data_IF_620796269426
#
_entry.id   IF_620796269426
#
_cell.length_a   1.000
_cell.length_b   1.000
_cell.length_c   1.000
_cell.angle_alpha   90.00
_cell.angle_beta   90.00
_cell.angle_gamma   90.00
#
_symmetry.space_group_name_H-M   'P 1'
#
loop_
_entity.id
_entity.type
_entity.pdbx_description
1 polymer ?
#
# COMPACT_ATOMS: atom_id res chain seq x y z
N UNK A 1 -6.10 81.19 -26.11
CA UNK A 1 -6.48 79.84 -26.46
C UNK A 1 -5.69 78.76 -26.42
N UNK A 2 -4.72 77.82 -25.96
CA UNK A 2 -3.74 76.87 -26.15
C UNK A 2 -4.01 75.66 -24.63
N UNK A 3 -4.65 75.25 -25.17
CA UNK A 3 -4.64 73.88 -24.62
C UNK A 3 -3.90 72.96 -23.41
N UNK A 4 -4.13 72.71 -22.69
CA UNK A 4 -2.72 72.10 -21.57
C UNK A 4 -3.82 70.46 -21.68
N UNK A 5 -2.62 69.54 -22.14
CA UNK A 5 -3.41 68.36 -22.21
C UNK A 5 -2.72 67.32 -21.36
N UNK A 6 -3.36 67.25 -20.35
CA UNK A 6 -2.58 66.40 -19.32
C UNK A 6 -3.23 64.83 -19.33
N UNK A 7 -1.44 64.15 -19.81
CA UNK A 7 -1.60 62.83 -19.85
C UNK A 7 -1.54 62.30 -18.54
N UNK A 8 -2.86 61.38 -18.40
CA UNK A 8 -2.99 60.99 -16.85
C UNK A 8 -2.47 59.22 -17.62
N UNK A 9 -0.90 59.07 -16.23
CA UNK A 9 -1.03 57.64 -16.41
C UNK A 9 -1.58 56.76 -15.69
N UNK A 10 -2.00 55.98 -16.34
CA UNK A 10 -2.85 54.48 -15.34
C UNK A 10 -2.05 53.54 -15.08
N UNK A 11 -1.80 53.29 -13.47
CA UNK A 11 -1.61 52.60 -12.87
C UNK A 11 -2.35 51.33 -12.77
N UNK A 12 -1.31 50.27 -13.82
CA UNK A 12 -2.48 48.95 -13.71
C UNK A 12 -1.60 48.15 -12.41
N UNK A 13 -2.38 47.90 -11.83
CA UNK A 13 -2.70 47.48 -10.01
C UNK A 13 -2.51 45.61 -10.56
N UNK A 14 -1.48 44.82 -10.86
CA UNK A 14 -1.67 43.28 -11.05
C UNK A 14 -2.67 42.87 -9.58
N UNK A 15 -3.32 42.12 -10.31
CA UNK A 15 -3.86 41.00 -9.70
C UNK A 15 -3.08 39.99 -9.16
N UNK A 16 -2.29 39.59 -8.20
CA UNK A 16 -1.44 38.65 -7.97
C UNK A 16 -2.14 37.81 -7.03
N UNK A 17 -3.05 36.72 -8.00
CA UNK A 17 -3.70 35.76 -7.43
C UNK A 17 -2.73 34.43 -6.56
N UNK A 18 -2.65 34.94 -4.72
CA UNK A 18 -1.95 33.93 -4.14
C UNK A 18 -2.44 32.37 -4.43
N UNK A 19 -1.94 31.54 -5.39
CA UNK A 19 -2.52 30.12 -5.68
C UNK A 19 -2.28 29.89 -3.71
N UNK A 20 -3.42 29.75 -3.10
CA UNK A 20 -3.35 29.03 -2.01
C UNK A 20 -2.45 27.50 -1.96
N UNK A 21 -1.68 27.05 -2.27
CA UNK A 21 -1.30 25.65 -2.12
C UNK A 21 -1.93 25.21 -0.79
N UNK A 22 -2.87 24.41 -1.22
CA UNK A 22 -3.88 23.85 0.26
C UNK A 22 -2.69 22.89 0.68
N UNK A 23 -2.10 23.23 2.21
CA UNK A 23 -0.92 22.83 2.89
C UNK A 23 -0.80 21.75 3.10
N UNK A 24 0.10 20.77 2.15
CA UNK A 24 -0.22 19.09 3.58
C UNK A 24 0.09 19.72 4.79
N UNK A 25 -0.78 19.06 5.33
CA UNK A 25 -0.33 19.27 7.13
C UNK A 25 0.60 17.85 6.78
N UNK A 26 1.16 18.36 8.34
CA UNK A 26 2.38 17.37 8.67
C UNK A 26 2.70 16.98 9.96
N UNK A 27 2.36 15.52 10.89
CA UNK A 27 2.58 14.69 11.90
C UNK A 27 3.48 13.86 11.88
N UNK A 28 4.70 14.28 13.27
CA UNK A 28 5.37 13.15 13.22
C UNK A 28 5.09 12.17 14.52
N UNK A 29 5.15 10.96 13.39
CA UNK A 29 4.41 9.70 14.22
C UNK A 29 5.57 9.49 15.62
N UNK A 30 5.47 9.85 17.11
CA UNK A 30 6.04 9.40 18.14
C UNK A 30 5.55 8.12 18.46
N UNK A 31 6.13 7.30 18.84
CA UNK A 31 5.62 6.07 19.96
C UNK A 31 5.54 6.17 21.08
N UNK A 32 5.24 5.59 22.53
CA UNK A 32 5.68 5.50 23.62
C UNK A 32 6.81 4.52 23.78
N UNK A 33 7.18 5.22 25.10
CA UNK A 33 8.49 4.60 25.39
C UNK A 33 7.90 2.87 25.36
N UNK A 34 8.96 2.12 24.44
CA UNK A 34 9.23 0.70 24.17
C UNK A 34 7.55 0.42 23.96
N UNK A 35 6.35 0.75 23.34
CA UNK A 35 5.80 1.29 22.09
C UNK A 35 6.55 0.25 20.47
N UNK A 36 6.08 -0.27 20.33
CA UNK A 36 6.53 -0.63 18.83
C UNK A 36 5.64 0.21 17.42
N UNK A 37 3.93 0.55 17.71
CA UNK A 37 3.58 1.15 17.11
C UNK A 37 2.36 2.17 17.82
N UNK A 38 1.75 3.22 17.07
CA UNK A 38 0.15 4.12 17.29
C UNK A 38 -0.67 3.81 16.49
N UNK A 39 -1.43 4.59 16.51
CA UNK A 39 -2.96 4.94 16.05
C UNK A 39 -2.98 6.70 16.39
N UNK A 40 -3.56 6.57 15.06
CA UNK A 40 -3.14 8.43 14.99
C UNK A 40 -5.10 8.43 14.32
N UNK A 41 -6.02 9.48 15.00
CA UNK A 41 -6.80 9.95 13.67
C UNK A 41 -7.11 11.18 13.66
N UNK A 42 -7.93 11.62 12.47
CA UNK A 42 -7.93 12.44 11.49
C UNK A 42 -9.13 12.85 10.66
N UNK A 43 -9.28 13.81 10.13
CA UNK A 43 -10.36 13.80 8.94
C UNK A 43 -9.56 14.86 7.67
N UNK A 44 -10.39 14.94 6.74
CA UNK A 44 -9.50 15.69 5.49
C UNK A 44 -10.54 15.88 4.65
N UNK A 45 -10.34 17.19 3.93
CA UNK A 45 -11.77 17.42 3.05
C UNK A 45 -10.80 17.68 1.96
N UNK A 46 -11.95 17.86 0.85
CA UNK A 46 -11.50 18.20 -0.56
C UNK A 46 -9.99 17.91 -0.76
N UNK A 47 -9.07 18.52 -0.97
CA UNK A 47 -7.36 18.97 -1.74
C UNK A 47 -6.87 18.24 -0.73
N UNK A 48 -6.98 18.79 0.75
CA UNK A 48 -6.40 18.17 1.92
C UNK A 48 -5.57 16.93 1.79
N UNK A 49 -4.27 17.20 2.65
CA UNK A 49 -3.25 15.87 2.63
C UNK A 49 -2.84 15.99 4.36
N UNK A 50 -3.02 14.81 4.41
CA UNK A 50 -2.20 14.52 5.56
C UNK A 50 -1.51 13.33 5.87
N UNK A 51 0.10 13.99 5.66
CA UNK A 51 1.37 13.38 5.58
C UNK A 51 1.64 12.92 7.15
N UNK A 52 2.17 11.70 7.82
CA UNK A 52 2.62 10.89 8.91
C UNK A 52 3.97 10.71 8.36
N UNK A 53 5.00 11.34 9.44
CA UNK A 53 6.27 10.68 9.56
C UNK A 53 6.94 9.91 10.17
N UNK A 54 7.06 9.05 10.00
CA UNK A 54 7.92 7.85 10.91
C UNK A 54 8.89 7.10 10.50
N UNK A 55 9.85 7.22 11.85
CA UNK A 55 11.40 6.91 11.81
C UNK A 55 11.74 5.27 11.80
N UNK A 56 11.94 4.79 11.01
CA UNK A 56 12.43 3.18 11.01
C UNK A 56 13.83 2.90 10.34
N UNK A 57 14.03 1.91 10.86
CA UNK A 57 15.59 1.10 10.45
C UNK A 57 14.88 0.23 9.37
N UNK A 58 15.88 0.13 8.21
CA UNK A 58 16.09 -1.24 7.15
C UNK A 58 15.85 -2.40 8.40
N UNK A 59 15.17 -3.61 7.78
CA UNK A 59 14.77 -4.81 8.18
C UNK A 59 13.94 -4.75 9.35
N UNK A 60 13.33 -3.75 9.52
CA UNK A 60 11.74 -3.93 10.69
C UNK A 60 11.02 -4.26 9.70
N UNK A 61 10.47 -4.74 10.51
CA UNK A 61 8.75 -4.92 10.01
C UNK A 61 7.65 -3.82 10.25
N UNK A 62 7.17 -3.18 9.04
CA UNK A 62 6.04 -1.96 9.01
C UNK A 62 4.96 -2.62 8.81
N UNK A 63 3.69 -2.32 9.30
CA UNK A 63 2.44 -2.54 8.98
C UNK A 63 1.91 -1.16 9.00
N UNK A 64 0.76 -0.69 8.07
CA UNK A 64 0.50 0.68 7.86
C UNK A 64 -1.23 0.05 7.94
N UNK A 65 -2.27 0.77 8.40
CA UNK A 65 -3.85 0.20 8.17
C UNK A 65 -4.50 1.11 7.98
N UNK A 66 -5.44 1.41 7.35
CA UNK A 66 -6.16 2.70 7.03
C UNK A 66 -7.66 1.95 7.62
N UNK A 67 -8.32 3.01 8.44
CA UNK A 67 -9.54 2.55 8.64
C UNK A 67 -10.83 3.68 8.44
N UNK A 68 -11.48 3.79 7.84
CA UNK A 68 -12.32 4.90 7.00
C UNK A 68 -13.59 4.12 6.54
N UNK A 69 -14.77 5.05 6.56
CA UNK A 69 -16.00 4.62 5.98
C UNK A 69 -15.97 5.61 4.47
N UNK A 70 -15.37 6.23 4.37
CA UNK A 70 -15.46 6.93 3.19
C UNK A 70 -14.31 6.38 1.74
N UNK A 71 -15.31 5.46 0.87
CA UNK A 71 -14.89 4.68 0.03
C UNK A 71 -13.56 5.03 -1.23
N UNK A 72 -13.45 6.66 -1.21
CA UNK A 72 -12.32 7.10 -2.33
C UNK A 72 -11.43 7.88 -1.22
N UNK A 73 -11.10 7.29 -0.09
CA UNK A 73 -9.65 7.54 0.45
C UNK A 73 -9.03 6.49 0.93
N UNK A 74 -7.53 6.98 0.83
CA UNK A 74 -6.40 6.10 0.84
C UNK A 74 -5.17 6.68 0.88
N UNK A 75 -4.24 5.60 1.09
CA UNK A 75 -2.62 6.02 1.29
C UNK A 75 -1.34 5.67 0.40
N UNK A 76 -0.81 6.30 0.89
CA UNK A 76 0.49 6.28 0.13
C UNK A 76 1.82 5.99 0.91
N UNK A 77 3.10 5.09 0.88
CA UNK A 77 4.39 4.84 1.73
C UNK A 77 4.60 5.28 0.87
N UNK A 78 6.00 6.35 1.29
CA UNK A 78 7.17 7.10 0.40
C UNK A 78 8.45 6.44 1.74
N UNK A 79 9.56 6.09 0.50
CA UNK A 79 10.50 5.82 1.41
C UNK A 79 11.44 6.68 1.83
N UNK A 80 12.41 6.79 2.42
CA UNK A 80 13.29 8.08 3.23
C UNK A 80 14.09 8.58 1.76
N UNK A 81 13.78 9.82 2.08
CA UNK A 81 13.70 10.75 1.23
C UNK A 81 13.44 11.07 -0.14
N UNK A 82 12.31 10.44 -0.21
CA UNK A 82 10.65 11.02 -1.10
C UNK A 82 9.29 11.11 -0.43
N UNK A 83 8.94 11.61 -1.34
CA UNK A 83 7.50 12.35 -0.89
C UNK A 83 6.34 12.11 -2.19
N UNK A 84 5.52 13.07 -1.47
CA UNK A 84 4.25 13.20 -2.43
C UNK A 84 4.59 13.75 -4.06
N UNK A 85 4.85 13.47 -4.88
CA UNK A 85 5.27 13.60 -6.18
C UNK A 85 6.49 12.59 -6.81
N UNK A 86 7.06 11.85 -6.04
CA UNK A 86 7.81 10.76 -5.88
C UNK A 86 7.17 9.55 -6.24
N UNK A 87 7.69 8.35 -6.69
CA UNK A 87 7.24 7.27 -6.70
C UNK A 87 6.63 6.80 -5.19
N UNK A 88 6.02 6.13 -4.81
CA UNK A 88 5.39 5.82 -3.13
C UNK A 88 6.15 4.37 -3.76
N UNK A 89 6.20 3.46 -2.56
CA UNK A 89 6.38 1.87 -2.36
C UNK A 89 4.80 1.18 -1.74
N UNK A 90 4.29 2.12 -1.67
CA UNK A 90 2.74 1.32 -1.95
C UNK A 90 1.86 2.70 -2.22
N UNK A 91 0.91 2.24 -3.01
CA UNK A 91 -0.04 3.53 -3.81
C UNK A 91 -1.23 2.70 -3.10
N UNK A 92 -2.16 3.10 -2.05
CA UNK A 92 -3.19 2.68 -1.62
C UNK A 92 -4.66 2.56 -2.65
N UNK A 93 -4.50 3.33 -3.78
CA UNK A 93 -5.63 3.32 -4.48
C UNK A 93 -5.87 2.70 -5.43
N UNK A 94 -4.81 1.71 -5.20
CA UNK A 94 -4.24 0.22 -6.18
C UNK A 94 -3.92 -0.84 -5.70
N UNK A 95 -3.50 -0.55 -4.31
CA UNK A 95 -3.43 -1.81 -3.39
C UNK A 95 -4.06 -1.69 -2.13
N UNK A 96 -4.91 -1.32 -1.63
CA UNK A 96 -6.33 -1.19 -0.65
C UNK A 96 -5.91 -0.45 0.46
N UNK A 97 -6.49 -0.71 1.58
CA UNK A 97 -6.36 0.00 2.85
C UNK A 97 -5.05 -0.61 4.07
N UNK A 98 -4.67 -1.21 3.54
CA UNK A 98 -3.45 -1.77 4.12
C UNK A 98 -1.70 -2.10 3.57
N UNK A 99 -0.80 -1.97 4.55
CA UNK A 99 0.56 -2.23 3.77
C UNK A 99 1.00 -3.21 5.06
N UNK A 100 2.07 -4.03 4.65
CA UNK A 100 2.93 -4.73 5.62
C UNK A 100 4.01 -5.62 4.77
N UNK A 101 5.55 -4.75 5.12
CA UNK A 101 6.69 -5.22 4.79
C UNK A 101 7.85 -4.93 5.37
N UNK A 102 8.75 -6.19 5.45
CA UNK A 102 9.71 -5.64 5.77
C UNK A 102 10.53 -4.29 5.13
N UNK A 103 11.00 -3.36 5.86
CA UNK A 103 11.61 -2.16 5.14
C UNK A 103 13.02 -2.36 4.33
N UNK A 104 13.07 -1.45 3.05
CA UNK A 104 14.49 -1.86 2.34
C UNK A 104 15.48 -0.89 3.04
N UNK A 105 15.13 0.19 3.75
CA UNK A 105 15.85 1.13 3.60
C UNK A 105 15.83 1.77 5.31
N UNK A 106 16.89 2.55 5.89
CA UNK A 106 16.66 3.00 7.09
C UNK A 106 16.38 4.54 7.15
N UNK A 107 15.33 5.88 7.97
CA UNK A 107 15.48 6.63 7.83
C UNK A 107 13.95 6.68 8.03
N UNK A 108 13.24 8.41 7.34
CA UNK A 108 11.53 8.67 7.95
C UNK A 108 10.91 8.17 6.46
N UNK A 109 10.07 7.70 6.72
CA UNK A 109 9.36 7.60 5.59
C UNK A 109 8.30 8.12 5.64
N UNK A 110 7.61 8.37 4.79
CA UNK A 110 6.33 9.38 4.64
C UNK A 110 5.13 8.65 4.52
N UNK A 111 3.73 8.44 5.53
CA UNK A 111 2.69 7.69 5.19
C UNK A 111 1.91 9.17 4.52
N UNK A 112 1.40 9.12 3.27
CA UNK A 112 0.09 10.58 2.60
C UNK A 112 -1.08 10.07 2.89
N UNK A 113 -1.91 10.30 3.78
CA UNK A 113 -3.58 9.78 3.90
C UNK A 113 -4.07 11.30 2.87
N UNK A 114 -5.19 10.83 1.60
CA UNK A 114 -5.48 11.66 0.75
C UNK A 114 -7.05 11.13 0.16
N UNK A 115 -7.56 11.99 -0.30
CA UNK A 115 -8.96 11.59 -1.23
C UNK A 115 -8.55 11.50 -3.15
N UNK A 116 -9.16 10.59 -3.38
CA UNK A 116 -8.83 10.75 -5.08
C UNK A 116 -9.02 12.01 -5.55
N UNK A 117 -8.86 12.19 -6.85
CA UNK A 117 -9.20 13.90 -7.39
C UNK A 117 -10.73 13.99 -7.51
N UNK A 118 -11.56 12.79 -7.67
CA UNK A 118 -13.40 12.93 -8.18
C UNK A 118 -13.45 12.92 -6.80
N UNK A 119 -13.34 12.73 -5.52
CA UNK A 119 -14.24 12.86 -4.28
C UNK A 119 -13.46 14.37 -3.77
N UNK A 120 -12.23 14.79 -4.08
CA UNK A 120 -11.43 15.88 -3.48
C UNK A 120 -12.11 16.95 -4.49
N UNK A 121 -12.35 16.98 -5.76
CA UNK A 121 -13.47 18.06 -6.36
C UNK A 121 -14.57 18.00 -6.19
N UNK A 122 -15.12 17.10 -5.26
CA UNK A 122 -16.45 17.20 -4.90
C UNK A 122 -16.13 18.05 -3.55
N UNK A 123 -15.63 18.30 -2.70
CA UNK A 123 -15.33 18.85 -1.90
C UNK A 123 -15.83 18.04 -0.57
N UNK A 124 -15.80 16.47 -0.62
CA UNK A 124 -16.09 15.56 -0.21
C UNK A 124 -15.02 15.71 1.54
N UNK A 125 -15.72 15.14 2.42
CA UNK A 125 -15.12 14.86 4.24
C UNK A 125 -15.17 13.11 4.35
N UNK A 126 -13.57 13.31 4.74
CA UNK A 126 -13.80 11.82 5.25
C UNK A 126 -12.55 11.83 6.67
N UNK A 127 -13.49 11.07 7.99
CA UNK A 127 -12.93 10.96 9.09
C UNK A 127 -12.13 9.55 8.69
N UNK A 128 -10.89 9.16 9.39
CA UNK A 128 -9.81 8.43 9.36
C UNK A 128 -9.60 7.91 10.74
N UNK A 129 -8.63 6.58 10.90
CA UNK A 129 -7.97 6.19 11.70
C UNK A 129 -6.80 5.35 10.88
N UNK A 130 -5.56 6.01 11.41
CA UNK A 130 -4.45 5.45 11.05
C UNK A 130 -3.07 4.69 11.87
N UNK A 131 -3.45 3.48 11.71
CA UNK A 131 -3.04 2.88 12.68
C UNK A 131 -0.93 2.82 11.89
N UNK A 132 -0.03 2.74 12.51
CA UNK A 132 1.05 2.59 12.17
C UNK A 132 1.91 1.53 13.30
N UNK A 133 2.57 0.71 13.03
CA UNK A 133 3.42 -0.04 13.91
C UNK A 133 4.38 -0.96 13.16
N UNK A 134 5.71 -1.02 13.94
CA UNK A 134 7.01 -1.29 14.01
C UNK A 134 7.49 -2.32 14.90
N UNK A 135 7.76 -3.61 13.98
CA UNK A 135 8.52 -4.53 14.83
C UNK A 135 7.33 -5.01 15.92
N UNK A 136 6.20 -4.61 15.94
CA UNK A 136 5.40 -5.24 17.21
C UNK A 136 5.03 -6.23 17.04
N UNK A 137 5.01 -7.09 18.19
CA UNK A 137 4.37 -8.37 18.11
C UNK A 137 3.23 -8.37 17.21
N UNK A 138 3.93 -9.21 16.30
CA UNK A 138 2.92 -9.70 15.46
C UNK A 138 1.36 -10.38 16.01
N UNK A 139 0.42 -9.73 15.92
CA UNK A 139 -0.68 -10.33 16.58
C UNK A 139 -0.59 -11.69 16.04
N UNK A 140 -0.63 -12.61 16.72
CA UNK A 140 0.33 -13.83 16.51
C UNK A 140 -0.74 -14.81 16.32
N UNK A 141 -1.32 -14.80 14.76
CA UNK A 141 -2.07 -15.86 14.28
C UNK A 141 -1.34 -17.13 15.17
N UNK A 142 -2.25 -18.17 15.69
CA UNK A 142 -0.88 -18.47 16.70
C UNK A 142 -0.57 -19.29 16.17
N UNK A 143 0.39 -19.78 16.22
CA UNK A 143 1.25 -21.11 16.27
C UNK A 143 0.69 -21.86 16.65
N UNK A 144 -0.08 -22.26 15.86
CA UNK A 144 -0.98 -23.74 16.10
C UNK A 144 -0.20 -24.75 16.64
N UNK A 145 0.10 -24.84 17.36
CA UNK A 145 0.83 -26.26 18.56
C UNK A 145 -0.89 -26.65 18.58
N UNK A 146 -0.56 -27.73 16.90
CA UNK A 146 -1.87 -28.71 16.85
C UNK A 146 -1.52 -29.12 15.49
N UNK A 147 -1.06 -29.97 15.17
CA UNK A 147 -0.63 -30.96 14.64
C UNK A 147 0.37 -31.45 13.58
N UNK A 148 1.75 -32.06 14.00
CA UNK A 148 2.58 -32.40 13.29
C UNK A 148 1.68 -33.91 12.51
N UNK A 149 1.44 -33.60 11.01
CA UNK A 149 1.57 -34.81 9.80
C UNK A 149 1.70 -34.23 8.38
N UNK A 150 2.84 -34.45 8.61
CA UNK A 150 3.71 -34.98 7.02
C UNK A 150 4.00 -33.58 6.32
N UNK A 151 5.47 -33.23 6.16
CA UNK A 151 6.09 -32.41 5.41
C UNK A 151 6.20 -31.36 6.14
N UNK A 152 7.51 -30.86 6.86
CA UNK A 152 8.04 -29.72 7.42
C UNK A 152 8.48 -29.33 5.70
N UNK A 153 7.58 -28.50 5.00
CA UNK A 153 7.91 -27.77 3.89
C UNK A 153 9.05 -26.45 4.15
N UNK A 154 10.54 -26.46 4.25
CA UNK A 154 11.40 -26.05 4.21
C UNK A 154 11.50 -24.27 3.68
N UNK A 155 10.23 -23.44 4.03
CA UNK A 155 10.69 -22.27 3.03
C UNK A 155 11.22 -21.13 2.98
N UNK A 156 11.72 -20.30 2.17
CA UNK A 156 12.36 -19.33 2.48
C UNK A 156 11.97 -17.77 2.90
N UNK A 157 10.60 -17.75 2.51
CA UNK A 157 10.12 -16.57 3.39
C UNK A 157 8.55 -16.76 3.36
N UNK A 158 7.91 -15.94 3.94
CA UNK A 158 6.28 -15.80 4.65
C UNK A 158 5.85 -14.20 3.82
N UNK A 159 4.56 -14.17 4.13
CA UNK A 159 3.79 -12.74 4.11
C UNK A 159 2.29 -12.79 3.68
N UNK A 160 1.68 -11.65 3.40
CA UNK A 160 0.41 -11.79 2.59
C UNK A 160 0.59 -11.74 1.09
N UNK A 161 -0.22 -11.82 0.07
CA UNK A 161 -0.61 -11.60 -0.72
C UNK A 161 -2.14 -10.81 -0.76
N UNK A 162 -1.94 -9.61 -1.71
CA UNK A 162 -3.44 -8.97 -1.93
C UNK A 162 -4.12 -10.53 -2.95
N UNK A 163 -5.47 -10.42 -2.59
CA UNK A 163 -6.68 -11.42 -2.91
C UNK A 163 -7.79 -10.99 -3.11
N UNK A 164 -8.57 -11.72 -3.65
CA UNK A 164 -10.12 -11.49 -3.77
C UNK A 164 -10.73 -12.91 -4.74
N UNK A 165 -11.90 -12.98 -4.17
CA UNK A 165 -12.91 -14.09 -5.24
C UNK A 165 -13.66 -13.45 -6.10
N UNK A 166 -14.01 -14.18 -7.37
CA UNK A 166 -15.34 -13.22 -7.79
C UNK A 166 -14.90 -12.54 -8.73
N UNK A 167 -14.44 -12.00 -7.96
CA UNK A 167 -13.60 -10.32 -9.05
C UNK A 167 -12.26 -10.10 -8.40
N UNK A 168 -11.76 -9.49 -9.49
CA UNK A 168 -10.34 -8.99 -8.88
C UNK A 168 -10.09 -7.52 -7.89
N UNK A 169 -10.93 -7.80 -6.96
CA UNK A 169 -10.92 -6.37 -6.36
C UNK A 169 -9.77 -6.47 -5.00
N UNK A 170 -8.87 -7.64 -4.95
CA UNK A 170 -7.33 -7.67 -3.87
C UNK A 170 -7.66 -7.41 -2.47
N UNK A 171 -9.34 -7.05 -2.54
CA UNK A 171 -9.44 -6.95 -0.74
C UNK A 171 -9.28 -7.83 0.31
N UNK A 172 -8.71 -8.94 0.30
CA UNK A 172 -8.58 -10.05 1.19
C UNK A 172 -6.48 -9.84 1.53
N UNK A 173 -6.39 -10.32 2.72
CA UNK A 173 -5.40 -10.93 2.68
C UNK A 173 -4.86 -12.32 2.33
N UNK A 174 -4.51 -12.78 1.50
CA UNK A 174 -4.15 -14.23 1.82
C UNK A 174 -2.54 -14.70 1.88
N UNK A 175 -2.41 -15.24 3.10
CA UNK A 175 -0.97 -15.69 3.86
C UNK A 175 -0.65 -16.43 2.66
N UNK A 176 0.73 -16.14 2.49
CA UNK A 176 1.61 -17.31 1.63
C UNK A 176 3.18 -17.79 2.32
N UNK A 177 3.16 -18.78 1.89
CA UNK A 177 5.01 -19.13 1.69
C UNK A 177 5.47 -19.68 0.59
N UNK A 178 7.28 -18.44 0.24
CA UNK A 178 7.70 -19.65 -0.86
C UNK A 178 9.09 -20.30 -0.68
N UNK A 179 9.02 -20.57 -1.44
CA UNK A 179 10.51 -21.38 -1.53
C UNK A 179 10.84 -21.13 -3.12
N UNK A 180 11.93 -20.27 -3.19
CA UNK A 180 13.16 -20.17 -4.01
C UNK A 180 13.41 -21.10 -4.96
N UNK A 181 14.26 -20.83 -5.98
CA UNK A 181 14.67 -21.87 -6.64
C UNK A 181 15.43 -21.22 -8.19
N UNK A 182 16.26 -21.55 -8.59
CA UNK A 182 17.25 -21.27 -9.49
C UNK A 182 16.28 -21.17 -10.88
N UNK A 183 15.64 -20.04 -10.97
CA UNK A 183 14.85 -19.54 -12.30
C UNK A 183 13.41 -19.73 -11.57
N UNK A 184 12.99 -19.32 -10.53
CA UNK A 184 11.88 -19.02 -9.75
C UNK A 184 11.52 -19.76 -8.63
N UNK A 185 10.33 -19.91 -7.67
CA UNK A 185 9.19 -20.41 -7.25
C UNK A 185 8.23 -20.77 -6.81
N UNK A 186 7.74 -21.83 -6.02
CA UNK A 186 6.70 -22.53 -5.15
C UNK A 186 6.21 -21.53 -3.92
N UNK A 187 5.23 -21.12 -4.34
CA UNK A 187 4.45 -19.78 -3.86
C UNK A 187 3.24 -20.73 -3.34
N UNK A 188 3.11 -21.12 -2.02
CA UNK A 188 1.97 -21.65 -1.01
C UNK A 188 1.08 -20.71 -0.25
N UNK A 189 -0.30 -20.28 -0.78
CA UNK A 189 -0.95 -19.67 -0.43
C UNK A 189 -1.86 -19.87 -0.14
N UNK A 190 -2.88 -19.26 0.85
CA UNK A 190 -4.83 -19.36 1.00
C UNK A 190 -5.28 -19.07 -0.19
N UNK A 191 -6.61 -20.12 -0.53
CA UNK A 191 -7.79 -19.37 -1.25
C UNK A 191 -8.42 -18.68 -0.72
N UNK A 192 -8.76 -17.57 -1.79
CA UNK A 192 -10.11 -16.41 -1.42
C UNK A 192 -11.35 -17.01 -1.11
N UNK A 193 -11.31 -18.09 -1.85
CA UNK A 193 -12.43 -19.18 -1.58
C UNK A 193 -12.05 -20.35 -2.15
N UNK A 194 -12.92 -21.56 -1.38
CA UNK A 194 -13.10 -21.12 -0.01
C UNK A 194 -12.10 -20.95 1.02
N UNK A 195 -12.38 -20.64 1.94
CA UNK A 195 -11.37 -19.58 3.08
C UNK A 195 -10.84 -20.73 3.71
N UNK A 196 -10.64 -22.02 3.59
CA UNK A 196 -9.59 -23.02 4.33
C UNK A 196 -9.09 -23.68 2.67
N UNK A 197 -9.39 -23.42 1.53
CA UNK A 197 -8.32 -24.18 0.76
C UNK A 197 -7.11 -23.30 0.90
N UNK A 198 -5.92 -23.79 0.22
CA UNK A 198 -4.82 -24.24 -0.04
C UNK A 198 -4.31 -23.61 -1.71
N UNK A 199 -3.84 -23.10 -2.01
CA UNK A 199 -2.90 -22.92 -3.58
C UNK A 199 -2.05 -22.99 -3.62
N UNK A 200 -1.40 -24.10 -4.57
CA UNK A 200 0.55 -23.79 -5.18
C UNK A 200 0.37 -23.07 -6.17
N UNK A 201 1.55 -21.88 -6.45
CA UNK A 201 1.80 -21.42 -7.61
C UNK A 201 2.87 -21.31 -7.71
N UNK A 202 3.23 -22.44 -8.95
CA UNK A 202 5.07 -22.37 -9.38
C UNK A 202 5.16 -21.25 -10.21
N UNK A 203 6.04 -20.90 -10.53
CA UNK A 203 6.75 -19.77 -11.33
C UNK A 203 8.16 -20.42 -11.59
N UNK A 204 8.20 -20.63 -12.70
CA UNK A 204 9.16 -20.97 -13.39
C UNK A 204 9.42 -20.30 -15.35
N UNK A 205 10.23 -20.02 -15.47
CA UNK A 205 10.59 -19.66 -17.15
C UNK A 205 9.47 -18.62 -17.33
N UNK A 206 9.67 -17.55 -16.66
CA UNK A 206 8.60 -16.71 -16.52
C UNK A 206 6.99 -17.02 -17.27
N UNK A 207 6.68 -18.33 -16.62
CA UNK A 207 4.91 -18.89 -16.44
C UNK A 207 4.63 -19.07 -15.05
N UNK A 208 3.45 -19.04 -15.12
CA UNK A 208 2.36 -18.98 -14.02
C UNK A 208 2.00 -21.08 -13.80
N UNK A 209 2.21 -21.99 -13.02
CA UNK A 209 1.57 -23.19 -12.97
C UNK A 209 1.00 -22.98 -11.97
N UNK A 210 -0.61 -24.66 -11.83
CA UNK A 210 -0.34 -24.97 -10.22
C UNK A 210 -0.49 -26.08 -9.82
N UNK A 211 -0.86 -26.62 -8.45
CA UNK A 211 -0.32 -27.21 -8.48
C UNK A 211 -1.67 -28.29 -8.44
N UNK A 212 -3.32 -28.34 -9.24
CA UNK A 212 -4.32 -28.59 -9.25
C UNK A 212 -4.45 -28.94 -10.84
N UNK A 213 -3.49 -28.22 -11.57
CA UNK A 213 -3.60 -27.70 -13.39
C UNK A 213 -4.79 -26.32 -13.26
N UNK A 214 -5.29 -26.28 -12.52
CA UNK A 214 -6.22 -24.73 -12.76
C UNK A 214 -5.82 -24.21 -13.81
N UNK A 215 -6.89 -24.11 -14.82
CA UNK A 215 -6.41 -22.55 -15.57
C UNK A 215 -6.00 -21.64 -15.06
N UNK A 216 -4.46 -20.69 -15.57
CA UNK A 216 -4.35 -19.74 -15.17
C UNK A 216 -4.20 -18.46 -16.62
N UNK A 217 -4.40 -17.28 -15.82
CA UNK A 217 -3.96 -15.96 -16.80
C UNK A 217 -3.58 -15.53 -15.62
N UNK A 218 -2.24 -14.44 -16.41
CA UNK A 218 -1.49 -13.76 -15.89
C UNK A 218 -1.11 -12.18 -16.55
N UNK A 219 -0.76 -11.70 -15.87
CA UNK A 219 0.03 -10.47 -16.56
C UNK A 219 0.84 -9.73 -15.30
N UNK A 220 1.63 -9.25 -16.10
CA UNK A 220 2.79 -8.70 -15.34
C UNK A 220 2.52 -7.04 -15.59
N UNK A 221 2.42 -6.40 -14.18
CA UNK A 221 2.02 -4.86 -14.43
C UNK A 221 3.00 -4.46 -13.67
N UNK A 222 4.23 -3.82 -14.04
CA UNK A 222 5.65 -3.03 -12.89
C UNK A 222 6.19 -4.58 -12.41
N UNK A 223 6.31 -4.26 -11.51
CA UNK A 223 6.81 -5.37 -9.83
C UNK A 223 6.17 -6.20 -9.77
N UNK A 224 4.50 -6.28 -9.95
CA UNK A 224 3.49 -7.54 -9.79
C UNK A 224 3.34 -8.13 -10.87
N UNK A 225 3.07 -9.23 -10.34
CA UNK A 225 2.25 -10.08 -11.13
C UNK A 225 0.65 -10.29 -10.67
N UNK A 226 -0.17 -9.84 -11.63
CA UNK A 226 -1.52 -10.22 -11.72
C UNK A 226 -2.08 -11.32 -12.18
N UNK A 227 -2.28 -11.96 -11.49
CA UNK A 227 -3.19 -13.80 -11.77
C UNK A 227 -4.17 -14.06 -11.13
N UNK A 228 -4.92 -14.78 -12.42
CA UNK A 228 -6.32 -15.23 -11.72
C UNK A 228 -6.01 -16.91 -12.41
N UNK A 229 -6.66 -17.68 -11.11
CA UNK A 229 -6.83 -18.94 -11.51
C UNK A 229 -8.22 -19.47 -11.47
N UNK A 230 -8.72 -19.82 -12.82
CA UNK A 230 -9.94 -20.03 -13.01
C UNK A 230 -10.73 -18.36 -13.44
N UNK A 231 -12.01 -18.59 -12.93
CA UNK A 231 -12.77 -17.32 -13.15
C UNK A 231 -13.13 -17.27 -11.32
N UNK A 232 -12.62 -17.73 -10.53
CA UNK A 232 -13.01 -17.36 -8.97
C UNK A 232 -11.65 -16.55 -8.15
N UNK A 233 -10.65 -16.92 -8.17
CA UNK A 233 -9.42 -16.87 -7.55
C UNK A 233 -8.84 -15.80 -8.25
N UNK A 234 -8.11 -14.64 -7.63
CA UNK A 234 -7.68 -13.63 -8.01
C UNK A 234 -6.25 -13.48 -7.31
N UNK A 235 -5.05 -13.04 -7.13
CA UNK A 235 -3.93 -12.96 -6.67
C UNK A 235 -3.31 -11.50 -7.02
N UNK A 236 -2.36 -10.80 -6.16
CA UNK A 236 -1.58 -10.04 -6.59
C UNK A 236 0.18 -10.57 -6.51
N UNK A 237 0.94 -11.10 -7.06
CA UNK A 237 2.19 -11.58 -6.61
C UNK A 237 3.16 -10.52 -6.84
N UNK A 238 4.02 -9.73 -5.85
CA UNK A 238 4.95 -8.99 -6.20
C UNK A 238 6.19 -9.92 -6.70
N UNK A 239 6.82 -9.12 -7.27
CA UNK A 239 8.34 -9.53 -8.24
C UNK A 239 9.02 -10.24 -6.89
N UNK A 240 9.17 -9.51 -5.96
CA UNK A 240 9.97 -9.49 -4.54
C UNK A 240 9.81 -11.23 -3.59
N UNK A 241 8.59 -11.41 -4.22
CA UNK A 241 8.00 -12.62 -3.68
C UNK A 241 8.81 -14.07 -4.56
N UNK A 242 8.97 -13.81 -5.65
CA UNK A 242 9.96 -15.39 -6.48
C UNK A 242 11.20 -14.61 -6.46
N UNK A 243 11.81 -13.17 -6.42
CA UNK A 243 12.93 -13.38 -6.82
C UNK A 243 13.80 -12.61 -5.65
N UNK A 244 12.93 -12.83 -4.37
CA UNK A 244 13.65 -11.98 -3.35
C UNK A 244 13.98 -10.31 -3.27
N UNK A 245 13.55 -9.95 -2.05
CA UNK A 245 14.27 -7.88 -2.22
C UNK A 245 15.99 -8.04 -2.62
#
# INVERSE_FOLDING_TARGET
>A
MKFVATIGILLLLGLTSAVCAEEARTEILQFAKSATGTSVTGSISGYETMNYKVTAKAGQQMEVALATSHTATYFNVFAPGTGPGDAAIFIGSTSGDRFATELPASGTYTIQVYMIRSAARRNESADFKLRVDIDGNHSSHPRSRGGDRGQTWAYDARGILPCSAGEPSFRRDCPFQVKRKSGGAEIRTTKPLPEQGQRVLYFDNDRFSTDDNSPLNWQRQGDNWWLAAGQQEYYLIPDAVIWGG
#
